data_IF_796365126178
#
_entry.id   IF_796365126178
#
_cell.length_a   1.000
_cell.length_b   1.000
_cell.length_c   1.000
_cell.angle_alpha   90.00
_cell.angle_beta   90.00
_cell.angle_gamma   90.00
#
_symmetry.space_group_name_H-M   'P 1'
#
loop_
_entity.id
_entity.type
_entity.pdbx_description
1 polymer ?
#
# COMPACT_ATOMS: atom_id res chain seq x y z
N UNK A 1 -24.98 20.90 -0.46
CA UNK A 1 -23.63 21.16 -0.39
C UNK A 1 -22.79 20.48 0.26
N UNK A 2 -21.43 20.56 -0.83
CA UNK A 2 -20.21 19.09 0.15
C UNK A 2 -19.76 19.55 1.33
N UNK A 3 -20.21 20.52 2.03
CA UNK A 3 -19.65 20.42 3.28
C UNK A 3 -20.85 19.47 4.42
N UNK A 4 -21.79 19.27 4.13
CA UNK A 4 -22.81 18.65 4.94
C UNK A 4 -23.45 17.35 4.27
N UNK A 5 -22.74 17.05 3.03
CA UNK A 5 -23.16 15.98 2.18
C UNK A 5 -22.14 15.28 1.04
N UNK A 6 -22.21 13.79 1.15
CA UNK A 6 -20.93 13.61 0.59
C UNK A 6 -22.22 12.02 -0.47
N UNK A 7 -21.59 11.95 -1.93
CA UNK A 7 -21.91 11.57 -2.81
C UNK A 7 -21.62 10.20 -3.16
N UNK A 8 -21.57 9.16 -2.56
CA UNK A 8 -21.33 7.75 -2.94
C UNK A 8 -21.93 7.00 -3.90
N UNK A 9 -20.76 6.72 -4.52
CA UNK A 9 -21.37 5.46 -6.24
C UNK A 9 -21.94 3.95 -5.15
N UNK A 10 -23.04 4.01 -5.88
CA UNK A 10 -23.96 2.35 -5.49
C UNK A 10 -23.05 1.52 -5.15
N UNK A 11 -21.88 1.74 -5.80
CA UNK A 11 -20.89 0.08 -5.93
C UNK A 11 -20.38 -0.30 -4.39
N UNK A 12 -20.21 0.63 -3.66
CA UNK A 12 -19.25 1.15 -2.59
C UNK A 12 -20.65 0.72 -1.17
N UNK A 13 -21.73 0.72 -1.70
CA UNK A 13 -22.90 1.08 -0.43
C UNK A 13 -22.84 0.00 0.73
N UNK A 14 -22.11 -1.23 0.80
CA UNK A 14 -21.88 -2.12 1.92
C UNK A 14 -20.56 -1.48 2.32
N UNK A 15 -19.63 -0.75 2.04
CA UNK A 15 -18.75 0.15 2.84
C UNK A 15 -19.05 1.31 3.17
N UNK A 16 -20.21 2.36 3.27
CA UNK A 16 -20.54 3.22 4.13
C UNK A 16 -21.64 2.99 4.95
N UNK A 17 -21.86 3.93 5.85
CA UNK A 17 -22.92 4.58 6.16
C UNK A 17 -23.08 5.93 7.14
N UNK A 18 -24.96 6.00 6.96
CA UNK A 18 -25.15 7.55 7.32
C UNK A 18 -24.42 7.29 8.89
N UNK A 19 -23.72 8.76 9.10
CA UNK A 19 -23.00 9.28 10.12
C UNK A 19 -24.10 9.35 11.72
N UNK A 20 -23.91 8.55 12.63
CA UNK A 20 -24.75 8.53 13.45
C UNK A 20 -24.45 9.75 14.57
N UNK A 21 -23.30 10.30 14.61
CA UNK A 21 -22.87 11.37 15.34
C UNK A 21 -22.11 12.48 14.71
N UNK A 22 -21.52 13.68 15.01
CA UNK A 22 -20.59 14.43 14.38
C UNK A 22 -19.06 14.05 15.27
N UNK A 23 -18.24 14.12 14.11
CA UNK A 23 -17.27 13.46 14.77
C UNK A 23 -15.93 14.69 14.13
N UNK A 24 -14.76 13.66 14.75
CA UNK A 24 -13.37 14.66 14.52
C UNK A 24 -12.02 14.07 13.85
N UNK A 25 -11.62 14.61 12.69
CA UNK A 25 -10.58 13.66 12.38
C UNK A 25 -9.76 15.11 12.17
N UNK A 26 -7.89 14.31 12.24
CA UNK A 26 -6.86 15.20 12.49
C UNK A 26 -5.65 14.65 12.01
N UNK A 27 -5.44 14.98 10.95
CA UNK A 27 -3.98 14.49 9.95
C UNK A 27 -2.71 14.16 11.24
N UNK A 28 -2.37 13.03 11.80
CA UNK A 28 -1.37 13.12 12.68
C UNK A 28 0.29 12.64 11.81
N UNK A 29 0.27 12.48 11.08
CA UNK A 29 1.87 12.50 10.18
C UNK A 29 1.17 12.29 8.51
N UNK A 30 2.07 12.99 7.61
CA UNK A 30 1.75 12.79 6.34
C UNK A 30 3.50 12.09 5.76
N UNK A 31 3.35 11.29 5.04
CA UNK A 31 4.25 10.80 4.13
C UNK A 31 3.80 10.22 2.80
N UNK A 32 4.56 10.00 1.78
CA UNK A 32 4.16 9.49 0.41
C UNK A 32 3.51 8.16 0.13
N UNK A 33 4.35 7.53 0.89
CA UNK A 33 3.13 6.61 1.12
C UNK A 33 2.54 5.66 2.48
N UNK A 34 2.62 6.70 3.52
CA UNK A 34 1.63 6.37 4.36
C UNK A 34 1.15 7.91 5.19
N UNK A 35 -0.47 7.62 5.22
CA UNK A 35 -1.20 8.95 6.03
C UNK A 35 -1.82 8.21 7.18
N UNK A 36 -1.40 8.79 8.43
CA UNK A 36 -1.94 8.55 10.03
C UNK A 36 -3.03 9.78 10.05
N UNK A 37 -4.11 9.14 10.52
CA UNK A 37 -5.10 10.26 11.06
C UNK A 37 -5.37 9.88 12.63
N UNK A 38 -5.83 10.70 13.64
CA UNK A 38 -6.63 10.38 14.63
C UNK A 38 -8.21 10.74 14.45
N UNK A 39 -8.61 9.50 14.86
CA UNK A 39 -10.59 10.09 14.57
C UNK A 39 -11.15 10.09 16.22
N UNK A 40 -11.96 10.81 16.51
CA UNK A 40 -12.89 10.93 17.39
C UNK A 40 -14.23 10.96 17.30
N UNK A 41 -15.14 9.90 17.70
CA UNK A 41 -16.88 9.88 17.37
C UNK A 41 -17.38 9.33 18.24
N UNK A 42 -18.28 9.86 18.56
CA UNK A 42 -19.37 9.36 19.74
C UNK A 42 -20.52 7.78 19.11
N UNK A 43 -20.52 7.89 17.66
CA UNK A 43 -21.33 7.07 16.83
C UNK A 43 -20.90 6.45 16.17
N UNK A 44 -21.04 5.74 15.36
CA UNK A 44 -19.82 5.10 14.33
C UNK A 44 -20.48 5.91 12.40
N UNK A 45 -20.08 6.01 11.47
CA UNK A 45 -20.06 6.66 10.37
C UNK A 45 -19.14 6.57 9.45
N UNK A 46 -19.23 7.33 8.22
CA UNK A 46 -18.51 7.33 7.17
C UNK A 46 -17.92 8.93 7.07
N UNK A 47 -16.69 8.40 7.73
CA UNK A 47 -15.57 9.39 7.39
C UNK A 47 -15.14 9.88 5.81
N UNK A 48 -15.17 11.01 5.46
CA UNK A 48 -14.40 11.51 3.74
C UNK A 48 -13.31 11.98 4.36
N UNK A 49 -12.33 11.61 3.60
CA UNK A 49 -10.59 12.33 3.49
C UNK A 49 -10.37 12.98 2.25
N UNK A 50 -10.03 14.09 2.52
CA UNK A 50 -9.31 14.99 1.39
C UNK A 50 -8.10 14.05 0.45
N UNK A 51 -8.26 13.17 0.32
CA UNK A 51 -7.70 11.98 -0.52
C UNK A 51 -7.98 11.71 -1.68
N UNK A 52 -7.13 11.31 -2.03
CA UNK A 52 -7.69 10.74 -3.44
C UNK A 52 -7.70 9.43 -3.56
N UNK A 53 -8.90 8.89 -4.14
CA UNK A 53 -9.45 7.89 -4.09
C UNK A 53 -8.06 6.96 -5.39
N UNK A 54 -7.58 5.80 -4.96
CA UNK A 54 -6.86 5.06 -6.03
C UNK A 54 -6.57 3.91 -5.88
N UNK A 55 -6.62 3.05 -6.51
CA UNK A 55 -6.57 1.57 -6.36
C UNK A 55 -4.80 1.15 -6.02
N UNK A 56 -4.41 0.65 -5.06
CA UNK A 56 -3.36 0.87 -4.65
C UNK A 56 -2.79 1.22 -2.97
N UNK A 57 -3.74 1.77 -2.55
CA UNK A 57 -3.85 2.23 -1.13
C UNK A 57 -4.64 0.99 -0.07
N UNK A 58 -4.14 1.01 0.95
CA UNK A 58 -4.77 0.14 1.77
C UNK A 58 -4.91 0.99 2.87
N UNK A 59 -6.10 0.80 3.70
CA UNK A 59 -6.90 1.36 5.06
C UNK A 59 -6.68 0.40 5.86
N UNK A 60 -6.52 1.26 7.12
CA UNK A 60 -6.47 0.47 8.49
C UNK A 60 -7.13 1.15 9.52
N UNK A 61 -7.89 0.92 10.27
CA UNK A 61 -8.55 1.47 11.50
C UNK A 61 -7.90 0.37 12.22
N UNK A 62 -6.87 0.87 13.43
CA UNK A 62 -6.32 -0.06 14.87
C UNK A 62 -5.52 -1.23 14.02
N UNK A 63 -5.04 -0.99 13.57
CA UNK A 63 -4.36 -2.37 12.42
C UNK A 63 -5.23 -3.45 11.75
N UNK A 64 -6.39 -3.09 12.07
CA UNK A 64 -7.13 -3.86 11.15
C UNK A 64 -8.07 -3.40 9.79
N UNK A 65 -7.51 -4.25 8.38
CA UNK A 65 -7.04 -3.78 7.57
C UNK A 65 -9.17 -3.71 7.08
N UNK A 66 -9.29 -2.33 6.55
CA UNK A 66 -10.50 -1.96 6.38
C UNK A 66 -10.61 -1.79 4.47
N UNK A 67 -12.25 -1.81 4.24
CA UNK A 67 -12.39 -1.71 2.49
C UNK A 67 -12.42 0.18 2.44
N UNK A 68 -11.97 0.49 1.54
CA UNK A 68 -11.50 2.25 1.12
C UNK A 68 -12.92 1.89 0.16
N UNK A 69 -13.93 3.09 0.67
CA UNK A 69 -14.84 3.19 -0.89
C UNK A 69 -14.55 4.49 -1.29
N UNK A 70 -15.76 4.99 -2.11
CA UNK A 70 -15.16 6.60 -2.80
C UNK A 70 -16.24 7.62 -2.80
N UNK A 71 -15.83 8.41 -2.64
CA UNK A 71 -17.09 9.24 -1.74
C UNK A 71 -16.80 10.59 -3.11
N UNK A 72 -17.70 11.23 -3.19
CA UNK A 72 -17.69 12.88 -3.92
C UNK A 72 -16.80 12.51 -5.34
N UNK A 73 -16.68 11.65 -5.93
CA UNK A 73 -16.01 11.02 -6.95
C UNK A 73 -14.80 10.84 -7.15
N UNK A 74 -13.84 11.24 -6.06
CA UNK A 74 -12.27 11.38 -6.24
C UNK A 74 -11.99 10.98 -4.48
N UNK A 75 -12.93 11.51 -3.89
CA UNK A 75 -12.55 11.54 -2.51
C UNK A 75 -12.46 9.95 -1.53
N UNK A 76 -11.13 9.53 -1.02
CA UNK A 76 -11.25 8.38 -0.10
C UNK A 76 -12.46 8.74 1.29
N UNK A 77 -13.00 7.44 1.40
CA UNK A 77 -14.19 7.41 2.12
C UNK A 77 -14.03 6.25 2.73
N UNK A 78 -14.14 5.89 4.13
CA UNK A 78 -14.08 5.03 5.37
C UNK A 78 -15.25 4.87 6.48
N UNK A 79 -15.68 3.53 6.84
CA UNK A 79 -16.62 3.72 7.69
C UNK A 79 -16.03 2.97 9.22
N UNK A 80 -16.14 4.24 10.17
CA UNK A 80 -15.48 4.17 11.17
C UNK A 80 -15.91 3.77 12.18
N UNK A 81 -16.00 3.23 13.03
CA UNK A 81 -16.57 2.93 14.72
C UNK A 81 -16.93 3.93 15.26
N UNK A 82 -17.67 4.17 16.36
CA UNK A 82 -17.96 4.79 17.49
C UNK A 82 -16.43 4.77 18.19
N UNK A 83 -15.90 5.69 18.55
CA UNK A 83 -14.58 5.50 19.48
C UNK A 83 -13.73 6.76 19.02
N UNK A 84 -12.37 6.20 19.49
CA UNK A 84 -11.55 7.10 19.18
C UNK A 84 -10.19 6.13 18.47
N UNK A 85 -10.17 6.06 17.18
CA UNK A 85 -9.09 5.48 16.21
C UNK A 85 -8.35 6.12 15.57
N UNK A 86 -7.18 4.95 15.31
CA UNK A 86 -6.12 4.89 14.69
C UNK A 86 -6.24 4.93 13.15
N UNK A 87 -6.47 5.64 12.14
CA UNK A 87 -6.55 5.21 10.82
C UNK A 87 -5.43 5.69 9.90
N UNK A 88 -5.03 4.60 9.56
CA UNK A 88 -3.83 4.41 8.66
C UNK A 88 -3.77 3.84 7.42
N UNK A 89 -3.55 4.86 6.23
CA UNK A 89 -3.44 4.46 4.90
C UNK A 89 -2.05 4.40 4.39
N UNK A 90 -1.60 3.34 3.82
CA UNK A 90 -0.44 2.49 3.24
C UNK A 90 -0.50 2.35 1.93
N UNK A 91 0.21 2.91 1.45
CA UNK A 91 0.70 2.76 -0.65
C UNK A 91 1.33 1.53 -0.60
N UNK A 92 0.54 0.44 -1.29
CA UNK A 92 1.55 -0.61 -1.07
C UNK A 92 1.06 -1.67 -2.54
N UNK A 93 1.31 -0.63 -3.68
CA UNK A 93 1.23 -1.73 -5.01
C UNK A 93 1.40 -2.60 -5.49
N UNK A 94 0.56 -3.73 -6.04
CA UNK A 94 1.00 -4.96 -6.23
C UNK A 94 2.68 -4.88 -7.49
N UNK A 95 2.77 -3.76 -8.41
CA UNK A 95 3.57 -3.87 -9.22
C UNK A 95 4.86 -3.98 -8.44
N UNK A 96 5.45 -3.26 -7.19
CA UNK A 96 6.43 -2.68 -6.52
C UNK A 96 6.74 -4.61 -6.23
N UNK A 97 5.67 -5.12 -5.57
CA UNK A 97 6.17 -7.10 -5.70
C UNK A 97 6.88 -7.74 -6.20
N UNK A 98 5.75 -7.36 -8.02
CA UNK A 98 6.28 -8.39 -9.06
C UNK A 98 7.66 -7.60 -9.39
N UNK A 99 8.30 -6.31 -9.88
CA UNK A 99 9.51 -5.74 -10.16
C UNK A 99 10.38 -6.03 -9.18
N UNK A 100 10.56 -6.21 -7.78
CA UNK A 100 11.15 -6.57 -6.99
C UNK A 100 11.49 -8.21 -7.06
N UNK A 101 10.77 -9.23 -7.46
CA UNK A 101 10.78 -10.62 -7.43
C UNK A 101 11.82 -10.35 -8.86
N UNK A 102 10.48 -10.28 -9.61
CA UNK A 102 12.09 -10.09 -11.17
C UNK A 102 13.45 -9.95 -10.94
N UNK A 103 13.44 -8.13 -10.56
CA UNK A 103 14.94 -8.28 -10.41
C UNK A 103 15.86 -9.34 -9.18
N UNK A 104 15.01 -9.57 -8.14
CA UNK A 104 15.63 -10.73 -7.67
C UNK A 104 16.19 -11.86 -8.59
N UNK A 105 15.68 -12.27 -9.38
CA UNK A 105 15.68 -13.98 -10.30
C UNK A 105 16.34 -13.09 -11.04
N UNK A 106 16.26 -12.36 -11.59
CA UNK A 106 17.74 -11.71 -12.74
C UNK A 106 18.81 -11.49 -12.05
N UNK A 107 19.29 -11.42 -10.60
CA UNK A 107 20.62 -11.19 -10.02
C UNK A 107 21.06 -12.58 -9.78
N UNK A 108 19.99 -13.10 -9.61
CA UNK A 108 20.34 -14.60 -9.23
C UNK A 108 21.21 -15.47 -10.60
N UNK A 109 20.31 -15.06 -11.87
CA UNK A 109 20.83 -15.55 -12.64
C UNK A 109 21.90 -15.21 -13.06
N UNK A 110 22.36 -13.69 -12.80
CA UNK A 110 23.76 -13.00 -13.07
C UNK A 110 24.82 -13.69 -12.21
N UNK A 111 24.20 -14.02 -10.95
CA UNK A 111 25.27 -14.42 -10.09
C UNK A 111 25.79 -15.77 -10.49
N UNK A 112 24.55 -16.68 -11.13
CA UNK A 112 25.51 -18.22 -11.11
C UNK A 112 26.09 -18.02 -12.63
N UNK A 113 25.71 -17.41 -13.81
CA UNK A 113 26.61 -16.90 -14.47
C UNK A 113 28.06 -16.62 -14.69
N UNK A 114 28.07 -15.33 -13.47
CA UNK A 114 29.28 -15.18 -13.18
C UNK A 114 30.06 -16.61 -12.51
N UNK A 115 29.57 -17.04 -11.40
CA UNK A 115 30.39 -18.07 -11.07
C UNK A 115 31.05 -18.95 -12.28
N UNK A 116 29.89 -19.05 -12.95
CA UNK A 116 29.73 -20.39 -13.71
C UNK A 116 31.16 -19.49 -14.80
N UNK A 117 31.11 -18.40 -15.26
CA UNK A 117 32.42 -17.90 -16.41
C UNK A 117 33.65 -18.12 -15.68
N UNK A 118 33.73 -17.80 -14.52
CA UNK A 118 35.13 -17.66 -13.24
C UNK A 118 35.12 -19.37 -13.23
N UNK A 119 34.20 -20.45 -13.05
CA UNK A 119 35.00 -21.61 -12.99
C UNK A 119 35.35 -22.38 -14.07
N UNK A 120 34.64 -22.20 -15.57
CA UNK A 120 35.23 -22.30 -16.62
C UNK A 120 36.56 -21.54 -17.12
N UNK A 121 37.09 -20.57 -16.60
CA UNK A 121 38.06 -19.94 -16.60
C UNK A 121 39.15 -20.41 -15.94
N UNK A 122 39.02 -20.64 -14.49
CA UNK A 122 40.31 -21.16 -13.50
C UNK A 122 40.45 -22.38 -14.54
N UNK A 123 39.27 -23.51 -14.66
CA UNK A 123 39.98 -25.12 -15.52
C UNK A 123 40.61 -24.42 -16.92
N UNK A 124 40.31 -23.21 -17.79
CA UNK A 124 40.87 -23.49 -18.87
C UNK A 124 42.75 -23.15 -18.49
N UNK A 125 42.98 -21.68 -17.21
CA UNK A 125 44.39 -21.47 -16.76
C UNK A 125 44.75 -22.78 -16.20
N UNK A 126 44.34 -23.63 -15.54
CA UNK A 126 45.20 -25.14 -14.58
C UNK A 126 45.42 -26.11 -16.26
N UNK A 127 44.72 -25.74 -16.89
CA UNK A 127 45.00 -26.78 -18.41
C UNK A 127 46.00 -26.23 -19.06
N UNK A 128 46.07 -24.94 -19.70
CA UNK A 128 47.38 -24.25 -20.07
C UNK A 128 48.61 -24.49 -19.03
N UNK A 129 48.31 -24.31 -17.97
CA UNK A 129 49.79 -25.16 -17.08
C UNK A 129 50.45 -26.05 -17.23
N UNK A 130 49.58 -26.92 -16.95
CA UNK A 130 49.76 -28.26 -17.26
C UNK A 130 50.70 -29.04 -18.91
N UNK A 131 49.99 -28.03 -19.92
CA UNK A 131 50.22 -28.36 -21.11
C UNK A 131 51.99 -27.61 -21.38
N UNK A 132 52.18 -26.47 -20.48
CA UNK A 132 53.59 -26.03 -20.38
C UNK A 132 55.04 -26.70 -19.79
N UNK A 133 54.17 -27.64 -18.77
CA UNK A 133 55.06 -28.57 -18.27
C UNK A 133 55.44 -29.85 -18.79
#
# INVERSE_FOLDING_TARGET
>A
DPRFTAVVDKRFSNAVSEPQSVGTISLESYAPNKLVYKSSNAGAGTAVFSEIYYPSWRAYIDGEQVEIARANYVLRALNVPAGNHTIAFVFDPISLHRTETIANIANIILLLGLILSGAIGVKRLQKMKKTMK
#
